data_IF_749995510203
#
_entry.id   IF_749995510203
#
_cell.length_a   1.000
_cell.length_b   1.000
_cell.length_c   1.000
_cell.angle_alpha   90.00
_cell.angle_beta   90.00
_cell.angle_gamma   90.00
#
_symmetry.space_group_name_H-M   'P 1'
#
loop_
_entity.id
_entity.type
_entity.pdbx_description
1 polymer ?
#
# COMPACT_ATOMS: atom_id res chain seq x y z
N UNK A 1 -15.22 18.56 -11.02
CA UNK A 1 -14.14 17.87 -11.05
C UNK A 1 -14.22 16.70 -11.91
N UNK A 2 -13.40 17.21 -12.76
CA UNK A 2 -13.26 16.12 -13.79
C UNK A 2 -13.34 13.87 -13.77
N UNK A 3 -13.82 13.44 -13.70
CA UNK A 3 -14.03 11.84 -13.39
C UNK A 3 -13.55 10.80 -14.10
N UNK A 4 -12.58 11.79 -15.32
CA UNK A 4 -11.79 10.70 -16.09
C UNK A 4 -10.10 11.19 -15.91
N UNK A 5 -9.81 12.07 -14.71
CA UNK A 5 -9.00 12.52 -14.39
C UNK A 5 -8.39 12.62 -12.61
N UNK A 6 -9.15 11.36 -12.24
CA UNK A 6 -9.07 11.04 -10.43
C UNK A 6 -7.65 10.11 -9.57
N UNK A 7 -7.07 10.98 -9.14
CA UNK A 7 -5.85 10.01 -8.74
C UNK A 7 -6.70 9.56 -6.78
N UNK A 8 -5.56 8.83 -6.33
CA UNK A 8 -6.42 8.35 -5.00
C UNK A 8 -4.87 8.50 -4.42
N UNK A 9 -4.94 8.74 -2.72
CA UNK A 9 -3.97 8.27 -2.26
C UNK A 9 -4.22 8.31 -0.62
N UNK A 10 -3.16 7.54 0.37
CA UNK A 10 -3.37 7.64 1.47
C UNK A 10 -2.35 7.43 2.29
N UNK A 11 -2.21 7.17 3.93
CA UNK A 11 -1.31 7.13 4.65
C UNK A 11 -1.71 6.03 5.63
N UNK A 12 -1.02 5.07 5.96
CA UNK A 12 -1.56 3.97 7.19
C UNK A 12 -2.83 2.97 6.54
N UNK A 13 -3.60 3.62 7.10
CA UNK A 13 -4.83 2.61 6.85
C UNK A 13 -5.35 3.47 5.37
N UNK A 14 -5.17 4.77 5.48
CA UNK A 14 -5.91 5.13 4.27
C UNK A 14 -4.59 4.43 2.84
N UNK A 15 -3.53 4.14 3.12
CA UNK A 15 -2.20 3.29 2.52
C UNK A 15 -3.21 1.94 1.82
N UNK A 16 -3.58 1.31 2.56
CA UNK A 16 -4.43 0.07 2.81
C UNK A 16 -5.86 0.30 2.04
N UNK A 17 -6.67 1.44 2.23
CA UNK A 17 -7.85 1.84 1.44
C UNK A 17 -7.48 2.01 0.13
N UNK A 18 -6.42 2.35 -0.33
CA UNK A 18 -5.91 2.91 -1.58
C UNK A 18 -5.55 1.81 -2.56
N UNK A 19 -4.71 0.64 -2.13
CA UNK A 19 -4.04 -0.54 -2.22
C UNK A 19 -5.30 -1.56 -2.48
N UNK A 20 -6.14 -1.58 -1.48
CA UNK A 20 -7.61 -2.27 -2.01
C UNK A 20 -8.45 -1.60 -2.81
N UNK A 21 -8.29 -0.43 -3.38
CA UNK A 21 -9.35 0.27 -3.97
C UNK A 21 -8.92 0.16 -5.59
N UNK A 22 -7.34 0.04 -5.88
CA UNK A 22 -6.94 -0.07 -7.00
C UNK A 22 -6.91 -1.45 -7.18
N UNK A 23 -7.51 -2.39 -6.27
CA UNK A 23 -7.00 -4.05 -6.51
C UNK A 23 -8.77 -4.41 -6.74
N UNK A 24 -9.44 -3.40 -6.43
CA UNK A 24 -10.78 -3.95 -7.04
C UNK A 24 -11.16 -2.83 -8.25
N UNK A 25 -10.96 -1.91 -8.85
CA UNK A 25 -11.44 -1.13 -9.53
C UNK A 25 -10.38 -0.30 -10.50
N UNK A 26 -10.72 0.27 -11.68
CA UNK A 26 -9.60 0.71 -12.34
C UNK A 26 -9.83 2.42 -12.75
N UNK A 27 -11.39 2.82 -12.01
CA UNK A 27 -11.35 4.53 -12.30
C UNK A 27 -10.22 4.69 -11.89
N UNK A 28 -9.00 5.09 -11.37
CA UNK A 28 -8.03 6.06 -10.56
C UNK A 28 -7.07 6.07 -12.01
N UNK A 29 -6.10 7.30 -12.13
CA UNK A 29 -5.42 7.59 -13.01
C UNK A 29 -4.02 7.10 -12.69
N UNK A 30 -3.85 7.42 -11.23
CA UNK A 30 -3.06 7.10 -10.59
C UNK A 30 -2.98 6.75 -8.90
N UNK A 31 -2.10 6.47 -8.37
CA UNK A 31 -2.57 5.70 -7.15
C UNK A 31 -1.30 6.11 -6.03
N UNK A 32 -1.43 6.52 -4.80
CA UNK A 32 -0.05 6.37 -3.81
C UNK A 32 -0.56 5.69 -2.79
N UNK A 33 0.86 4.93 -2.07
CA UNK A 33 0.04 4.25 -0.84
C UNK A 33 1.68 4.56 -0.04
N UNK A 34 1.29 5.15 0.77
CA UNK A 34 2.13 5.81 2.20
C UNK A 34 1.72 4.65 2.98
N UNK A 35 2.39 3.87 3.47
CA UNK A 35 2.70 3.15 5.13
C UNK A 35 1.38 2.41 5.03
N UNK A 36 1.41 1.83 3.67
CA UNK A 36 -0.08 0.82 3.80
C UNK A 36 0.16 -0.80 3.99
N UNK A 37 -0.85 -1.13 4.11
CA UNK A 37 -0.63 -2.58 4.71
C UNK A 37 -1.41 -3.51 4.06
N UNK A 38 -0.99 -3.76 2.59
CA UNK A 38 -1.66 -4.79 1.90
C UNK A 38 -1.88 -6.13 1.49
N UNK A 39 -1.39 -6.62 2.77
CA UNK A 39 -1.06 -8.11 3.23
C UNK A 39 -1.37 -8.39 4.31
N UNK A 40 -2.83 -8.38 5.01
CA UNK A 40 -3.15 -8.61 6.19
C UNK A 40 -3.05 -9.54 7.00
N UNK A 41 -2.99 -10.83 6.31
CA UNK A 41 -2.25 -11.93 6.93
C UNK A 41 -0.64 -11.92 7.71
N UNK A 42 0.36 -11.39 6.76
CA UNK A 42 1.36 -10.84 7.33
C UNK A 42 1.51 -10.29 8.31
N UNK A 43 0.91 -8.85 8.05
CA UNK A 43 0.78 -7.66 8.85
C UNK A 43 0.24 -8.05 10.35
N UNK A 44 -1.05 -9.23 10.88
CA UNK A 44 -1.36 -9.67 11.58
C UNK A 44 -0.25 -10.20 12.86
N UNK A 45 1.14 -10.96 11.86
CA UNK A 45 1.89 -11.49 13.00
C UNK A 45 3.21 -10.85 13.02
N UNK A 46 3.14 -9.29 12.37
CA UNK A 46 4.47 -8.06 12.68
C UNK A 46 4.38 -7.43 12.65
N UNK A 47 3.11 -6.72 13.35
CA UNK A 47 2.94 -5.64 13.22
C UNK A 47 3.19 -5.33 15.20
N UNK A 48 3.41 -3.94 16.11
CA UNK A 48 3.40 -3.48 16.71
C UNK A 48 2.32 -3.46 17.60
N UNK A 49 1.06 -3.36 17.15
CA UNK A 49 0.11 -3.42 17.52
C UNK A 49 -0.70 -4.11 17.30
N UNK A 50 -0.58 -5.97 17.24
CA UNK A 50 -1.35 -6.62 17.08
C UNK A 50 -2.61 -6.85 17.82
N UNK A 51 -3.37 -6.25 18.90
CA UNK A 51 -4.41 -5.89 19.70
C UNK A 51 -5.49 -5.40 18.36
N UNK A 52 -5.32 -4.67 17.40
CA UNK A 52 -5.75 -4.30 16.46
C UNK A 52 -6.42 -5.17 15.47
N UNK A 53 -5.62 -6.20 15.03
CA UNK A 53 -5.62 -7.12 14.01
C UNK A 53 -7.04 -8.01 14.69
N UNK A 54 -6.53 -8.63 16.09
CA UNK A 54 -7.53 -8.73 16.61
C UNK A 54 -9.19 -8.32 16.69
N UNK A 55 -8.92 -7.02 17.20
CA UNK A 55 -9.87 -6.17 17.23
C UNK A 55 -10.77 -6.37 16.27
N UNK A 56 -10.06 -6.27 14.95
CA UNK A 56 -10.84 -5.11 14.18
C UNK A 56 -11.15 -6.29 13.28
N UNK A 57 -9.99 -7.46 12.87
CA UNK A 57 -10.22 -8.58 11.87
C UNK A 57 -10.37 -9.47 12.29
N UNK A 58 -11.50 -9.75 13.05
CA UNK A 58 -12.48 -11.14 14.31
C UNK A 58 -11.08 -12.24 14.19
N UNK A 59 -10.24 -11.48 15.16
CA UNK A 59 -9.54 -12.14 15.78
C UNK A 59 -8.38 -12.41 14.99
N UNK A 60 -7.17 -13.20 15.52
CA UNK A 60 -5.70 -12.98 14.50
C UNK A 60 -5.72 -14.17 14.17
N UNK A 61 -5.09 -14.55 13.17
CA UNK A 61 -4.92 -15.74 12.04
C UNK A 61 -4.62 -17.21 12.33
N UNK A 62 -5.52 -18.26 12.15
CA UNK A 62 -5.26 -19.58 13.04
C UNK A 62 -4.60 -20.09 11.78
N UNK A 63 -3.02 -20.54 12.00
CA UNK A 63 -2.42 -21.54 11.72
C UNK A 63 -2.45 -22.89 11.63
N UNK A 64 -3.00 -23.77 11.37
CA UNK A 64 -3.50 -25.10 11.03
C UNK A 64 -3.06 -26.11 10.19
N UNK A 65 -2.40 -25.70 9.38
CA UNK A 65 -1.91 -26.17 8.06
C UNK A 65 -2.57 -26.36 6.98
N UNK A 66 -3.97 -25.20 6.85
CA UNK A 66 -5.01 -26.13 6.06
C UNK A 66 -5.09 -24.13 5.15
N UNK A 67 -5.08 -24.75 4.14
CA UNK A 67 -4.86 -23.04 3.34
C UNK A 67 -6.55 -22.44 2.88
N UNK A 68 -7.43 -23.50 3.65
CA UNK A 68 -9.18 -22.96 3.44
C UNK A 68 -9.48 -22.97 4.44
N UNK A 69 -8.52 -22.60 5.98
CA UNK A 69 -9.06 -22.40 7.30
C UNK A 69 -9.84 -21.39 6.64
N UNK A 70 -10.92 -21.12 7.34
CA UNK A 70 -11.79 -19.72 7.63
C UNK A 70 -11.30 -18.72 7.63
N UNK A 71 -10.42 -18.17 9.07
CA UNK A 71 -9.64 -17.43 9.50
C UNK A 71 -8.51 -16.98 8.46
N UNK A 72 -7.46 -18.08 7.87
CA UNK A 72 -7.01 -17.72 6.76
C UNK A 72 -7.31 -17.54 5.44
N UNK A 73 -8.24 -17.73 5.16
CA UNK A 73 -9.02 -17.28 4.37
C UNK A 73 -9.92 -15.79 4.37
N UNK A 74 -10.21 -15.54 5.24
CA UNK A 74 -11.11 -14.01 5.44
C UNK A 74 -9.96 -13.18 5.65
N UNK A 75 -8.61 -13.32 5.95
CA UNK A 75 -7.59 -11.99 5.98
C UNK A 75 -6.97 -12.46 4.18
N UNK A 76 -6.81 -13.19 3.66
CA UNK A 76 -6.27 -13.27 2.22
C UNK A 76 -7.55 -12.42 1.42
N UNK A 77 -8.79 -12.47 1.34
CA UNK A 77 -10.25 -12.07 1.06
C UNK A 77 -10.21 -10.63 0.76
N UNK A 78 -9.18 -10.43 2.13
CA UNK A 78 -9.72 -8.70 2.46
C UNK A 78 -7.96 -7.92 2.27
N UNK A 79 -7.07 -8.89 1.63
CA UNK A 79 -5.78 -8.48 1.61
C UNK A 79 -5.58 -8.05 -0.13
N UNK A 80 -5.36 -6.53 -0.19
CA UNK A 80 -4.78 -6.01 -2.02
C UNK A 80 -4.26 -7.03 -2.72
N UNK A 81 -3.12 -7.69 -1.68
CA UNK A 81 -2.02 -8.68 -2.43
C UNK A 81 -2.89 -9.66 -3.18
N UNK A 82 -3.64 -10.22 -2.96
CA UNK A 82 -4.64 -11.36 -3.16
C UNK A 82 -5.21 -11.24 -4.74
N UNK A 83 -5.17 -9.54 -4.98
CA UNK A 83 -6.00 -9.33 -6.23
C UNK A 83 -4.87 -8.41 -7.15
N UNK A 84 -3.97 -8.47 -6.75
CA UNK A 84 -2.18 -7.60 -7.42
C UNK A 84 -2.68 -7.63 -8.69
N UNK A 85 -2.78 -8.94 -9.47
CA UNK A 85 -3.21 -8.93 -10.85
C UNK A 85 -4.14 -8.49 -11.28
N UNK A 86 -5.06 -7.95 -10.83
CA UNK A 86 -6.40 -6.88 -11.19
C UNK A 86 -5.80 -5.31 -10.78
N UNK A 87 -4.75 -4.85 -10.36
CA UNK A 87 -4.10 -3.96 -10.57
C UNK A 87 -3.80 -3.43 -11.72
N UNK A 88 -4.36 -2.07 -12.36
CA UNK A 88 -3.77 -1.70 -14.22
C UNK A 88 -3.59 0.17 -13.37
N UNK A 89 -3.82 0.36 -12.12
CA UNK A 89 -3.56 2.19 -11.76
C UNK A 89 -2.11 2.24 -11.52
N UNK A 90 -1.20 3.07 -12.54
CA UNK A 90 -0.33 3.49 -11.88
C UNK A 90 0.15 3.41 -10.21
N UNK A 91 0.80 2.76 -9.69
CA UNK A 91 1.12 2.84 -7.59
C UNK A 91 2.30 3.47 -7.33
N UNK A 92 2.37 4.56 -6.57
CA UNK A 92 3.70 4.66 -6.25
C UNK A 92 3.31 4.54 -4.91
N UNK A 93 4.69 3.75 -3.92
CA UNK A 93 5.00 3.30 -2.54
C UNK A 93 5.69 4.04 -2.07
N UNK A 94 5.25 4.33 -1.11
CA UNK A 94 5.97 5.57 -0.15
C UNK A 94 6.39 4.49 1.47
N UNK A 95 7.13 4.49 1.77
CA UNK A 95 7.30 3.62 3.59
C UNK A 95 8.64 4.31 3.62
N UNK A 96 8.49 4.38 5.23
CA UNK A 96 9.49 5.04 6.52
C UNK A 96 10.41 3.11 7.00
N UNK A 97 11.65 3.27 6.46
CA UNK A 97 12.15 2.03 6.79
C UNK A 97 12.81 1.59 7.66
N UNK A 98 11.79 2.14 9.06
CA UNK A 98 12.35 1.69 10.53
C UNK A 98 10.59 1.81 11.08
N UNK A 99 9.75 1.49 9.89
CA UNK A 99 8.21 1.59 10.28
C UNK A 99 8.21 0.21 10.84
N UNK A 100 7.87 -0.11 12.27
CA UNK A 100 7.26 -1.37 13.00
C UNK A 100 5.72 -1.17 13.30
N UNK A 101 4.82 -0.20 13.23
CA UNK A 101 3.40 -0.36 12.94
C UNK A 101 2.94 -1.04 11.57
N UNK A 102 3.68 -0.53 10.50
CA UNK A 102 2.87 -0.89 9.42
C UNK A 102 4.90 -1.59 8.98
N UNK A 103 4.38 -3.29 8.98
CA UNK A 103 6.93 -3.30 8.71
C UNK A 103 6.75 -3.37 7.79
N UNK A 104 8.03 -3.01 7.32
CA UNK A 104 9.02 -2.93 5.78
C UNK A 104 8.74 -3.92 4.56
N UNK A 105 8.20 -5.10 4.83
CA UNK A 105 7.73 -6.20 4.55
C UNK A 105 6.23 -6.56 4.05
N UNK A 106 5.25 -5.14 4.18
CA UNK A 106 3.78 -4.51 4.42
C UNK A 106 4.64 -4.26 2.41
N UNK A 107 4.82 -3.03 2.06
CA UNK A 107 5.50 -2.24 0.84
C UNK A 107 6.08 -3.44 -0.17
N UNK A 108 6.96 -4.04 0.54
CA UNK A 108 8.25 -5.04 -0.32
C UNK A 108 7.03 -6.11 -0.93
N UNK A 109 5.98 -6.66 -0.39
CA UNK A 109 5.31 -7.90 -1.12
C UNK A 109 5.09 -7.58 -1.56
N UNK A 110 4.11 -5.93 -1.62
CA UNK A 110 3.22 -5.37 -2.77
C UNK A 110 3.74 -5.36 -3.63
N UNK A 111 4.72 -4.49 -3.91
CA UNK A 111 5.38 -3.92 -4.55
C UNK A 111 5.80 -4.91 -5.63
N UNK A 112 6.59 -6.58 -5.37
CA UNK A 112 6.98 -7.30 -5.65
C UNK A 112 5.72 -8.21 -6.48
N UNK A 113 4.85 -8.54 -5.81
CA UNK A 113 3.86 -8.91 -6.53
C UNK A 113 3.25 -8.37 -7.67
N UNK A 114 3.25 -6.77 -7.98
CA UNK A 114 2.89 -6.31 -9.04
C UNK A 114 3.93 -5.78 -10.30
N UNK A 115 5.26 -5.63 -9.66
CA UNK A 115 6.35 -6.10 -10.77
C UNK A 115 6.64 -6.90 -11.24
N UNK A 116 6.33 -8.09 -10.76
CA UNK A 116 6.36 -9.52 -10.98
C UNK A 116 4.94 -9.96 -12.02
N UNK A 117 4.08 -8.97 -11.93
CA UNK A 117 3.06 -8.73 -13.37
C UNK A 117 3.73 -7.90 -14.31
N UNK A 118 4.73 -6.78 -13.77
CA UNK A 118 4.99 -6.38 -14.88
C UNK A 118 3.60 -4.75 -14.75
N UNK A 119 3.14 -4.38 -13.76
CA UNK A 119 2.46 -3.72 -13.29
C UNK A 119 3.41 -2.04 -13.34
N UNK A 120 2.71 -1.07 -13.65
CA UNK A 120 3.45 0.32 -13.35
C UNK A 120 3.63 0.69 -11.92
N UNK A 121 4.33 0.87 -11.26
CA UNK A 121 4.93 0.77 -9.69
C UNK A 121 6.16 1.31 -9.49
N UNK A 122 6.29 2.22 -8.55
CA UNK A 122 7.33 2.60 -7.98
C UNK A 122 7.57 2.25 -6.42
N UNK A 123 8.76 1.79 -5.72
CA UNK A 123 9.03 1.98 -4.35
C UNK A 123 9.76 2.73 -3.97
N UNK A 124 9.82 3.68 -2.83
CA UNK A 124 10.80 4.54 -2.00
C UNK A 124 10.57 4.55 -0.73
N UNK A 125 11.81 4.13 -0.32
CA UNK A 125 11.64 3.73 1.33
C UNK A 125 12.34 5.19 1.51
N UNK A 126 12.28 5.84 2.85
CA UNK A 126 13.04 6.73 3.67
C UNK A 126 13.71 6.26 5.14
N UNK A 127 15.18 6.49 5.07
CA UNK A 127 15.79 5.70 6.01
C UNK A 127 15.46 6.35 7.18
N UNK A 128 15.61 5.80 8.39
CA UNK A 128 15.87 6.25 10.07
C UNK A 128 14.07 5.99 10.32
N UNK A 129 13.41 6.51 9.26
CA UNK A 129 11.82 7.35 9.22
C UNK A 129 11.29 5.97 9.53
N UNK A 130 10.19 6.28 11.00
CA UNK A 130 9.16 5.16 11.27
C UNK A 130 8.13 5.48 10.21
N UNK A 131 6.90 5.05 11.29
CA UNK A 131 5.13 4.95 10.54
C UNK A 131 5.38 6.56 9.96
N UNK A 132 5.78 7.53 10.60
CA UNK A 132 5.58 8.73 9.97
C UNK A 132 6.83 9.41 9.88
N UNK A 133 6.76 10.38 8.81
CA UNK A 133 7.68 11.29 8.48
C UNK A 133 7.82 12.25 9.20
N UNK A 134 9.33 11.92 9.72
CA UNK A 134 9.83 13.37 10.70
C UNK A 134 10.70 14.25 10.20
N UNK A 135 11.83 13.61 9.43
CA UNK A 135 12.69 14.32 9.07
C UNK A 135 12.63 15.56 7.94
N UNK A 136 12.93 16.67 7.88
CA UNK A 136 12.77 17.78 6.64
C UNK A 136 12.37 17.49 5.34
N UNK A 137 13.78 16.71 5.16
CA UNK A 137 14.21 16.84 3.77
C UNK A 137 13.00 15.25 3.25
N UNK A 138 13.34 14.41 3.89
CA UNK A 138 12.13 13.19 3.74
C UNK A 138 10.79 13.61 3.22
N UNK A 139 10.13 14.51 4.33
CA UNK A 139 8.63 15.25 4.05
C UNK A 139 8.77 16.04 2.88
N UNK A 140 9.75 16.84 2.70
CA UNK A 140 9.49 17.51 1.39
C UNK A 140 9.43 16.57 -0.08
N UNK A 141 10.55 15.45 -0.11
CA UNK A 141 10.88 14.64 -1.01
C UNK A 141 9.74 14.27 -1.31
N UNK A 142 8.89 13.05 0.18
CA UNK A 142 7.34 12.66 -0.03
C UNK A 142 6.33 13.55 -0.94
N UNK A 143 6.44 14.68 -0.56
CA UNK A 143 5.24 15.81 -1.07
C UNK A 143 5.58 16.35 -2.65
N UNK A 144 6.81 16.26 -2.99
CA UNK A 144 7.44 15.90 -4.41
C UNK A 144 6.60 15.22 -5.03
N UNK A 145 7.40 13.73 -4.72
CA UNK A 145 6.88 12.47 -5.47
C UNK A 145 5.48 12.15 -5.45
N UNK A 146 4.13 12.43 -4.49
CA UNK A 146 3.14 12.65 -4.52
C UNK A 146 2.63 13.26 -5.71
N UNK A 147 2.78 14.56 -5.74
CA UNK A 147 2.50 15.42 -6.17
C UNK A 147 3.15 15.09 -8.34
N UNK A 148 4.17 14.93 -8.40
CA UNK A 148 4.69 14.66 -9.38
C UNK A 148 4.19 13.48 -10.28
N UNK A 149 3.94 12.32 -8.94
CA UNK A 149 3.17 11.13 -9.73
C UNK A 149 1.86 11.49 -10.44
N UNK A 150 0.83 11.67 -9.09
CA UNK A 150 -0.04 12.48 -9.62
C UNK A 150 -0.75 13.26 -10.69
N UNK A 151 0.21 14.40 -10.62
CA UNK A 151 0.26 15.13 -12.08
C UNK A 151 0.67 14.28 -13.16
N UNK A 152 1.65 13.50 -13.38
CA UNK A 152 2.32 12.53 -14.29
C UNK A 152 0.75 11.84 -15.37
N UNK A 153 -0.15 10.98 -14.42
CA UNK A 153 -0.87 10.23 -14.95
C UNK A 153 -2.14 10.80 -14.72
N UNK A 154 -2.85 11.98 -14.34
CA UNK A 154 -3.95 13.18 -14.32
C UNK A 154 -3.74 13.65 -15.40
N UNK A 155 -3.02 14.99 -15.06
CA UNK A 155 -2.99 16.03 -16.40
C UNK A 155 -1.26 15.61 -17.33
N UNK A 156 -0.98 14.31 -17.43
CA UNK A 156 -0.02 14.17 -18.52
C UNK A 156 1.37 15.12 -18.33
N UNK A 157 1.60 15.42 -17.34
CA UNK A 157 2.77 16.65 -16.97
C UNK A 157 4.19 15.42 -17.25
N UNK A 158 4.86 15.65 -18.03
CA UNK A 158 6.44 15.27 -17.88
C UNK A 158 6.76 15.61 -16.71
N UNK A 159 7.83 14.83 -16.03
CA UNK A 159 8.06 14.98 -15.08
C UNK A 159 10.06 16.05 -15.26
N UNK A 160 9.76 17.16 -14.45
CA UNK A 160 10.82 17.93 -15.11
C UNK A 160 12.06 16.88 -14.44
N UNK A 161 13.24 16.88 -14.96
CA UNK A 161 14.21 15.91 -14.35
C UNK A 161 15.15 16.98 -13.58
#
# INVERSE_FOLDING_TARGET
>A
VDATRIGIQGWSYGGYMTSWVVSQTGRFKAAMMGAGLPSLLSMASTTDIPGYIDTFFNGMPQYDGSLVNPSIKFYLERSAISYSDKVTTPLLILHGGNDERVPIGQPMEFYRALKNRGKTTELVFYPREGHGLSEYYHQMDRMRREYEWIARYTLGTKTVQ
#
